data_IF_064724549880
#
_entry.id   IF_064724549880
#
_cell.length_a   1.000
_cell.length_b   1.000
_cell.length_c   1.000
_cell.angle_alpha   90.00
_cell.angle_beta   90.00
_cell.angle_gamma   90.00
#
_symmetry.space_group_name_H-M   'P 1'
#
loop_
_entity.id
_entity.type
_entity.pdbx_description
1 polymer ?
#
# COMPACT_ATOMS: atom_id res chain seq x y z
N UNK A 1 15.51 -1.06 -34.58
CA UNK A 1 16.89 -1.48 -34.60
C UNK A 1 17.09 -1.79 -33.12
N UNK A 2 17.83 -2.98 -32.99
CA UNK A 2 17.52 -3.84 -31.79
C UNK A 2 19.33 -3.61 -31.35
N UNK A 3 19.86 -3.46 -29.74
CA UNK A 3 21.35 -3.63 -29.61
C UNK A 3 21.11 -4.48 -28.50
N UNK A 4 21.16 -5.68 -27.79
CA UNK A 4 21.22 -6.02 -27.20
C UNK A 4 22.66 -5.81 -26.19
N UNK A 5 22.52 -6.30 -24.48
CA UNK A 5 23.83 -6.21 -24.18
C UNK A 5 23.06 -7.28 -22.37
N UNK A 6 23.78 -8.51 -21.92
CA UNK A 6 23.37 -9.48 -21.20
C UNK A 6 24.57 -9.99 -20.14
N UNK A 7 24.40 -10.11 -19.12
CA UNK A 7 25.32 -11.25 -18.77
C UNK A 7 24.73 -10.95 -17.06
N UNK A 8 24.05 -12.31 -16.16
CA UNK A 8 24.81 -13.15 -15.26
C UNK A 8 25.78 -12.76 -14.82
N UNK A 9 25.00 -12.78 -13.46
CA UNK A 9 25.44 -13.47 -12.13
C UNK A 9 25.27 -14.49 -11.17
N UNK A 10 26.66 -15.00 -10.64
CA UNK A 10 26.75 -16.71 -10.45
C UNK A 10 26.81 -16.34 -8.95
N UNK A 11 25.59 -18.01 -8.57
CA UNK A 11 25.89 -17.95 -6.87
C UNK A 11 24.67 -17.35 -5.98
N UNK A 12 23.61 -18.28 -5.71
CA UNK A 12 22.82 -18.50 -4.47
C UNK A 12 21.71 -17.33 -3.78
N UNK A 13 20.63 -17.30 -4.59
CA UNK A 13 19.41 -17.32 -3.72
C UNK A 13 18.79 -16.30 -3.47
N UNK A 14 18.74 -14.82 -4.43
CA UNK A 14 17.98 -14.23 -4.64
C UNK A 14 17.48 -13.67 -6.19
N UNK A 15 16.07 -13.71 -5.80
CA UNK A 15 15.68 -13.38 -7.24
C UNK A 15 15.65 -12.61 -7.63
N UNK A 16 16.47 -12.39 -8.90
CA UNK A 16 17.06 -11.28 -10.19
C UNK A 16 15.35 -11.00 -10.22
N UNK A 17 14.94 -9.62 -9.47
CA UNK A 17 14.00 -8.76 -10.34
C UNK A 17 14.43 -7.88 -11.36
N UNK A 18 14.43 -7.77 -12.72
CA UNK A 18 14.88 -6.59 -13.52
C UNK A 18 13.95 -5.12 -13.26
N UNK A 19 14.68 -4.55 -12.66
CA UNK A 19 13.55 -3.29 -12.24
C UNK A 19 13.65 -2.14 -13.66
N UNK A 20 12.33 -1.63 -13.96
CA UNK A 20 12.11 -1.10 -14.88
C UNK A 20 11.69 0.03 -14.81
N UNK A 21 12.02 1.44 -14.95
CA UNK A 21 10.71 3.29 -14.76
C UNK A 21 9.81 3.26 -15.11
N UNK A 22 8.95 3.46 -15.03
CA UNK A 22 8.01 4.14 -15.57
C UNK A 22 6.88 5.46 -14.55
N UNK A 23 6.57 6.62 -14.98
CA UNK A 23 6.14 7.26 -14.39
C UNK A 23 5.20 7.39 -12.74
N UNK A 24 5.32 8.88 -12.16
CA UNK A 24 5.44 9.37 -11.39
C UNK A 24 3.96 8.70 -9.98
N UNK A 25 4.66 9.05 -9.05
CA UNK A 25 3.49 9.43 -7.48
C UNK A 25 4.42 10.43 -6.67
N UNK A 26 3.22 10.75 -6.00
CA UNK A 26 3.71 12.45 -5.27
C UNK A 26 3.21 12.04 -3.61
N UNK A 27 4.08 12.71 -2.72
CA UNK A 27 3.75 12.49 -0.98
C UNK A 27 2.93 13.69 -0.50
N UNK A 28 2.41 13.61 0.31
CA UNK A 28 1.70 14.71 1.61
C UNK A 28 2.23 14.34 2.58
N UNK A 29 2.82 15.20 3.28
CA UNK A 29 3.96 15.30 4.58
C UNK A 29 3.20 16.07 5.27
N UNK A 30 2.93 15.55 6.72
CA UNK A 30 3.21 16.59 7.82
C UNK A 30 4.53 15.46 8.51
N UNK A 31 5.18 16.57 9.68
CA UNK A 31 6.55 15.99 10.03
C UNK A 31 6.79 15.70 11.67
N UNK A 32 7.87 14.70 11.95
CA UNK A 32 8.60 14.86 12.38
C UNK A 32 9.42 13.94 12.91
N UNK A 33 10.66 13.95 13.62
CA UNK A 33 11.37 13.32 14.33
C UNK A 33 12.57 12.30 14.00
N UNK A 34 13.86 11.76 14.12
CA UNK A 34 14.89 11.55 14.05
C UNK A 34 15.42 9.88 14.98
N UNK A 35 15.56 8.83 14.87
CA UNK A 35 16.79 8.01 13.85
C UNK A 35 17.10 7.15 14.80
N UNK A 36 17.64 6.16 14.15
CA UNK A 36 18.96 4.92 14.11
C UNK A 36 18.17 3.33 14.04
N UNK A 37 18.89 2.84 12.91
CA UNK A 37 19.85 1.79 12.64
C UNK A 37 19.83 0.53 14.06
N UNK A 38 20.55 -0.71 13.34
CA UNK A 38 21.01 -1.20 12.04
C UNK A 38 20.91 -2.95 12.91
N UNK A 39 20.76 -3.61 11.46
CA UNK A 39 21.70 -5.19 12.10
C UNK A 39 20.80 -6.84 11.55
N UNK A 40 21.25 -7.25 10.62
CA UNK A 40 21.29 -8.25 9.79
C UNK A 40 20.81 -10.04 10.54
N UNK A 41 19.66 -10.73 10.07
CA UNK A 41 20.20 -12.12 8.97
C UNK A 41 19.39 -13.15 9.26
N UNK A 42 18.94 -13.63 7.79
CA UNK A 42 18.97 -15.00 6.95
C UNK A 42 17.73 -15.55 7.07
N UNK A 43 17.56 -16.20 5.69
CA UNK A 43 16.15 -16.74 5.18
C UNK A 43 15.70 -17.85 6.09
N UNK A 44 14.33 -17.99 5.67
CA UNK A 44 13.52 -19.28 5.59
C UNK A 44 12.26 -18.97 4.60
N UNK A 45 12.29 -19.53 3.59
CA UNK A 45 11.64 -19.50 1.79
C UNK A 45 10.16 -20.90 2.25
N UNK A 46 8.95 -20.61 2.30
CA UNK A 46 7.70 -21.33 1.85
C UNK A 46 7.06 -20.54 0.84
N UNK A 47 7.14 -20.80 -0.38
CA UNK A 47 6.14 -21.17 -0.96
C UNK A 47 5.02 -21.22 -0.88
N UNK A 48 3.75 -20.36 -0.87
CA UNK A 48 2.30 -20.87 -0.66
C UNK A 48 1.75 -21.06 -2.22
N UNK A 49 1.63 -22.53 -2.13
CA UNK A 49 0.73 -22.60 -3.18
C UNK A 49 -0.82 -21.90 -4.19
N UNK A 50 -0.48 -22.03 -5.62
CA UNK A 50 -1.44 -21.43 -6.53
C UNK A 50 -2.98 -21.49 -6.39
N UNK A 51 -3.94 -21.91 -5.34
CA UNK A 51 -5.13 -21.94 -5.57
C UNK A 51 -6.41 -20.82 -4.38
N UNK A 52 -6.35 -19.96 -5.21
CA UNK A 52 -7.55 -19.05 -4.95
C UNK A 52 -7.75 -18.37 -5.92
N UNK A 53 -8.86 -19.06 -6.82
CA UNK A 53 -9.64 -18.79 -8.22
C UNK A 53 -11.33 -18.10 -7.40
N UNK A 54 -11.14 -16.97 -7.37
CA UNK A 54 -12.27 -15.80 -7.00
C UNK A 54 -13.30 -15.87 -8.43
N UNK A 55 -13.99 -16.82 -8.98
CA UNK A 55 -14.75 -16.35 -9.40
C UNK A 55 -16.52 -16.15 -8.95
N UNK A 56 -17.11 -15.29 -8.86
CA UNK A 56 -17.93 -14.88 -8.06
C UNK A 56 -18.26 -13.35 -8.15
N UNK A 57 -19.62 -13.24 -9.00
CA UNK A 57 -20.15 -11.93 -9.32
C UNK A 57 -21.19 -11.22 -8.28
N UNK A 58 -21.08 -11.86 -6.99
CA UNK A 58 -21.63 -11.34 -5.79
C UNK A 58 -20.13 -10.50 -4.95
N UNK A 59 -20.48 -9.24 -4.83
CA UNK A 59 -19.01 -8.64 -3.97
C UNK A 59 -18.79 -9.32 -2.53
N UNK A 60 -20.32 -9.65 -2.06
CA UNK A 60 -21.05 -10.11 -0.43
C UNK A 60 -20.22 -11.57 -0.59
N UNK A 61 -20.50 -11.91 -1.46
CA UNK A 61 -19.88 -13.57 -1.14
C UNK A 61 -18.09 -13.62 -1.31
N UNK A 62 -17.20 -12.66 -2.63
CA UNK A 62 -16.16 -12.66 -2.20
C UNK A 62 -15.60 -12.42 -0.65
N UNK A 63 -15.97 -11.34 -0.42
CA UNK A 63 -15.45 -11.02 0.97
C UNK A 63 -15.85 -11.73 2.29
N UNK A 64 -16.80 -12.43 2.10
CA UNK A 64 -17.33 -13.83 3.31
C UNK A 64 -15.83 -14.58 2.61
N UNK A 65 -16.09 -14.95 1.73
CA UNK A 65 -14.97 -16.28 1.59
C UNK A 65 -13.73 -16.00 1.55
N UNK A 66 -13.05 -14.38 1.60
CA UNK A 66 -12.10 -13.85 2.15
C UNK A 66 -11.72 -14.17 3.36
N UNK A 67 -12.73 -13.57 4.40
CA UNK A 67 -12.74 -13.55 5.75
C UNK A 67 -13.00 -15.17 6.27
N UNK A 68 -13.49 -15.92 5.73
CA UNK A 68 -13.57 -17.13 6.24
C UNK A 68 -12.01 -17.81 5.96
N UNK A 69 -11.45 -17.77 4.61
CA UNK A 69 -10.36 -18.36 4.54
C UNK A 69 -9.16 -18.07 4.96
N UNK A 70 -8.96 -16.57 5.37
CA UNK A 70 -8.19 -16.31 5.91
C UNK A 70 -8.26 -16.34 7.75
N UNK A 71 -9.31 -16.19 8.46
CA UNK A 71 -9.87 -16.76 9.66
C UNK A 71 -9.45 -18.46 10.01
N UNK A 72 -9.28 -19.00 8.93
CA UNK A 72 -9.20 -20.74 9.21
C UNK A 72 -8.12 -21.01 10.21
N UNK A 73 -7.26 -20.05 9.65
CA UNK A 73 -5.77 -20.41 10.16
C UNK A 73 -5.47 -19.42 11.50
N UNK A 74 -6.59 -18.53 11.94
CA UNK A 74 -6.46 -17.68 12.75
C UNK A 74 -5.56 -18.69 13.90
N UNK A 75 -4.50 -17.96 14.98
CA UNK A 75 -4.36 -18.42 16.38
C UNK A 75 -4.57 -17.16 17.59
N UNK A 76 -5.45 -17.57 18.47
CA UNK A 76 -5.71 -16.60 19.76
C UNK A 76 -4.72 -16.07 20.16
N UNK A 77 -3.74 -16.90 20.02
CA UNK A 77 -1.98 -16.73 20.79
C UNK A 77 -1.73 -15.01 20.48
N UNK A 78 -1.36 -14.53 21.38
CA UNK A 78 -1.13 -12.85 21.65
C UNK A 78 0.59 -13.10 22.03
N UNK A 79 0.87 -12.00 21.45
CA UNK A 79 2.75 -11.93 21.97
C UNK A 79 2.58 -10.91 22.56
N UNK A 80 4.01 -10.70 23.54
CA UNK A 80 4.21 -9.71 24.09
C UNK A 80 5.82 -8.97 23.39
N UNK A 81 6.00 -7.92 23.63
CA UNK A 81 7.33 -7.38 23.66
C UNK A 81 8.42 -8.50 23.72
N UNK A 82 8.64 -8.59 24.67
CA UNK A 82 9.27 -9.79 24.56
C UNK A 82 9.43 -10.88 24.16
N UNK A 83 8.19 -11.71 23.62
CA UNK A 83 8.36 -12.84 23.12
C UNK A 83 8.38 -12.52 21.55
N UNK A 84 8.22 -11.48 21.25
CA UNK A 84 8.64 -10.58 19.99
C UNK A 84 10.17 -10.89 19.63
N UNK A 85 11.09 -10.43 20.38
CA UNK A 85 12.36 -9.97 20.36
C UNK A 85 13.13 -11.31 20.71
N UNK A 86 12.15 -12.46 21.30
CA UNK A 86 12.84 -13.64 21.22
C UNK A 86 12.39 -14.42 19.77
N UNK A 87 12.08 -14.01 18.96
CA UNK A 87 11.35 -14.68 17.52
C UNK A 87 10.38 -15.58 17.80
N UNK A 88 9.51 -15.40 18.38
CA UNK A 88 8.43 -16.09 18.78
C UNK A 88 7.46 -15.57 18.01
N UNK A 89 7.30 -15.02 17.24
CA UNK A 89 6.22 -14.26 16.22
C UNK A 89 5.51 -15.61 15.36
N UNK A 90 4.26 -15.66 15.31
CA UNK A 90 3.44 -16.26 14.14
C UNK A 90 2.69 -15.60 13.49
N UNK A 91 2.18 -15.15 12.08
CA UNK A 91 1.75 -14.41 11.69
C UNK A 91 0.43 -14.59 11.52
N UNK A 92 0.15 -16.20 12.35
CA UNK A 92 -1.53 -16.05 12.47
C UNK A 92 -2.13 -15.59 13.50
N UNK A 93 -1.89 -14.43 14.88
CA UNK A 93 -2.26 -13.35 15.53
C UNK A 93 -3.39 -12.62 14.88
N UNK A 94 -3.27 -12.10 13.42
CA UNK A 94 -3.77 -11.07 12.93
C UNK A 94 -5.54 -11.84 12.56
N UNK A 95 -6.48 -10.94 12.92
CA UNK A 95 -7.81 -11.71 12.41
C UNK A 95 -9.04 -10.98 11.57
N UNK A 96 -8.96 -11.08 10.77
CA UNK A 96 -9.86 -10.48 9.75
C UNK A 96 -11.52 -10.24 10.50
N UNK A 97 -11.85 -8.66 10.76
CA UNK A 97 -13.32 -8.50 11.64
C UNK A 97 -14.33 -8.44 10.51
N UNK A 98 -14.19 -7.65 9.40
CA UNK A 98 -15.04 -6.84 8.59
C UNK A 98 -14.19 -6.48 7.35
N UNK A 99 -15.21 -6.90 6.58
CA UNK A 99 -14.72 -6.32 5.08
C UNK A 99 -15.72 -5.19 4.20
N UNK A 100 -15.53 -4.27 3.72
CA UNK A 100 -16.55 -3.36 3.21
C UNK A 100 -15.81 -3.71 1.57
N UNK A 101 -16.26 -4.17 0.35
CA UNK A 101 -16.48 -4.53 -0.94
C UNK A 101 -16.96 -3.47 -2.16
N UNK A 102 -16.30 -2.67 -2.91
CA UNK A 102 -17.34 -1.44 -3.48
C UNK A 102 -17.76 -2.43 -4.80
N UNK A 103 -18.93 -2.37 -4.91
CA UNK A 103 -19.83 -2.47 -6.25
C UNK A 103 -19.31 -1.88 -7.21
N UNK A 104 -18.78 -1.51 -7.59
CA UNK A 104 -17.78 -0.67 -8.87
C UNK A 104 -17.09 -1.50 -9.40
N UNK A 105 -16.53 -1.36 -10.50
CA UNK A 105 -15.36 -1.93 -10.83
C UNK A 105 -14.43 -1.36 -11.41
N UNK A 106 -13.23 -2.00 -11.17
CA UNK A 106 -12.01 -1.04 -11.25
C UNK A 106 -11.81 -1.24 -13.08
N UNK A 107 -11.55 0.12 -13.68
CA UNK A 107 -11.53 0.02 -15.18
C UNK A 107 -9.57 0.14 -15.18
N UNK A 108 -9.05 -0.01 -14.28
CA UNK A 108 -7.39 -0.05 -14.88
C UNK A 108 -7.03 -1.38 -14.20
N UNK A 109 -5.89 -2.24 -14.75
CA UNK A 109 -5.07 -3.17 -14.68
C UNK A 109 -4.11 -3.18 -13.37
N UNK A 110 -4.11 -1.96 -13.16
CA UNK A 110 -3.44 -1.94 -11.96
C UNK A 110 -4.15 -1.15 -10.27
N UNK A 111 -4.25 -2.29 -9.39
CA UNK A 111 -4.42 -2.03 -8.55
C UNK A 111 -3.62 -1.62 -7.67
N UNK A 112 -3.59 -0.66 -6.51
CA UNK A 112 -3.31 -0.31 -5.12
C UNK A 112 -3.24 -0.94 -4.56
N UNK A 113 -2.30 -1.63 -3.79
CA UNK A 113 -2.80 -1.88 -2.25
C UNK A 113 -2.34 -1.13 -1.21
N UNK A 114 -1.96 -0.93 -0.08
CA UNK A 114 -1.61 -0.46 0.93
C UNK A 114 -2.68 -0.57 2.24
N UNK A 115 -2.05 -0.11 3.25
CA UNK A 115 -1.89 -0.39 4.68
C UNK A 115 -1.91 0.89 5.49
N UNK A 116 -2.35 1.07 6.80
CA UNK A 116 -2.90 1.94 7.86
C UNK A 116 -3.49 1.73 9.05
N UNK A 117 -2.87 2.25 9.82
CA UNK A 117 -4.10 2.67 11.06
C UNK A 117 -4.94 3.48 11.14
N UNK A 118 -5.83 3.41 12.33
CA UNK A 118 -7.58 4.06 12.05
C UNK A 118 -7.19 5.50 11.85
N UNK A 119 -6.06 6.40 12.50
CA UNK A 119 -5.77 7.80 12.39
C UNK A 119 -5.28 8.20 10.93
N UNK A 120 -4.90 7.34 10.23
CA UNK A 120 -4.58 7.93 9.10
C UNK A 120 -5.67 7.45 7.80
N UNK A 121 -6.95 7.50 8.17
CA UNK A 121 -8.14 7.32 7.05
C UNK A 121 -8.65 8.29 6.40
N UNK A 122 -7.82 9.28 6.77
CA UNK A 122 -8.03 10.82 5.57
C UNK A 122 -7.55 10.63 4.13
N UNK A 123 -6.31 10.21 4.52
CA UNK A 123 -5.11 9.73 3.65
C UNK A 123 -5.52 8.68 3.03
N UNK A 124 -6.50 7.63 3.36
CA UNK A 124 -6.79 6.91 2.19
C UNK A 124 -7.96 7.12 1.12
N UNK A 125 -8.50 8.08 2.28
CA UNK A 125 -10.10 9.14 1.26
C UNK A 125 -9.03 9.65 -0.06
N UNK A 126 -7.88 10.66 0.30
CA UNK A 126 -7.26 10.95 -0.41
C UNK A 126 -6.68 10.40 -1.17
N UNK A 127 -6.07 9.40 -1.46
CA UNK A 127 -5.84 7.97 -2.12
C UNK A 127 -6.50 7.92 -3.15
N UNK A 128 -7.47 7.67 -2.72
CA UNK A 128 -8.82 6.56 -3.37
C UNK A 128 -9.27 7.85 -4.01
N UNK A 129 -9.80 8.89 -4.09
CA UNK A 129 -10.18 10.41 -4.89
C UNK A 129 -8.72 10.51 -6.12
N UNK A 130 -7.42 10.32 -5.68
CA UNK A 130 -6.60 10.73 -6.68
C UNK A 130 -6.36 9.94 -7.50
N UNK A 131 -7.15 8.48 -7.24
CA UNK A 131 -7.06 7.48 -7.76
C UNK A 131 -8.53 7.10 -8.81
N UNK A 132 -9.10 7.79 -9.35
CA UNK A 132 -10.63 7.44 -9.88
C UNK A 132 -11.05 6.26 -11.27
N UNK A 133 -11.75 5.59 -10.25
CA UNK A 133 -12.05 4.15 -10.96
C UNK A 133 -10.53 3.52 -11.25
N UNK A 134 -9.69 3.59 -10.52
CA UNK A 134 -8.88 2.63 -10.12
C UNK A 134 -9.11 1.64 -8.83
N UNK A 135 -8.44 0.16 -8.78
CA UNK A 135 -8.82 -0.49 -7.70
C UNK A 135 -7.58 0.10 -5.74
N UNK A 136 -8.22 0.20 -5.43
CA UNK A 136 -7.87 0.52 -4.33
C UNK A 136 -7.89 -0.34 -3.14
N UNK A 137 -6.68 -1.25 -2.71
CA UNK A 137 -7.52 -2.56 -1.89
C UNK A 137 -6.81 -2.08 -0.60
N UNK A 138 -7.13 -1.58 0.99
CA UNK A 138 -6.73 -0.89 2.25
C UNK A 138 -7.09 -1.85 2.95
N UNK A 139 -6.08 -2.53 3.98
CA UNK A 139 -5.98 -2.93 5.09
C UNK A 139 -6.10 -1.90 6.31
N UNK A 140 -7.05 -1.79 7.27
CA UNK A 140 -6.59 -1.13 8.32
C UNK A 140 -6.71 -1.70 9.84
N UNK A 141 -5.66 -1.88 10.59
CA UNK A 141 -4.62 -2.71 11.81
C UNK A 141 -5.73 -1.79 13.07
N UNK A 142 -6.03 -2.61 13.73
CA UNK A 142 -6.72 -2.28 15.35
C UNK A 142 -6.06 -3.52 16.44
N UNK A 143 -4.71 -2.88 16.97
CA UNK A 143 -4.26 -3.81 18.20
C UNK A 143 -5.28 -3.55 19.37
N UNK A 144 -5.38 -4.65 20.09
CA UNK A 144 -5.88 -4.61 21.18
C UNK A 144 -5.25 -5.41 22.53
N UNK A 145 -4.99 -4.36 23.29
CA UNK A 145 -4.47 -4.74 24.34
C UNK A 145 -4.54 -5.57 25.61
N UNK A 146 -4.34 -6.75 25.70
CA UNK A 146 -4.71 -7.53 26.79
C UNK A 146 -4.23 -6.91 28.47
N UNK A 147 -5.42 -6.78 29.12
CA UNK A 147 -4.57 -6.28 30.53
C UNK A 147 -3.84 -7.21 31.39
N UNK A 148 -3.48 -7.24 31.79
CA UNK A 148 -2.78 -8.26 32.77
C UNK A 148 -3.94 -8.89 33.41
N UNK A 149 -4.79 -9.79 33.50
CA UNK A 149 -5.70 -10.47 34.40
C UNK A 149 -4.55 -10.87 35.59
N UNK A 150 -5.19 -9.95 36.77
CA UNK A 150 -4.47 -10.71 38.07
C UNK A 150 -4.64 -12.38 38.16
N UNK A 151 -3.44 -12.86 37.03
CA UNK A 151 -3.29 -14.23 37.23
C UNK A 151 -3.25 -14.92 38.69
N UNK A 152 -4.13 -15.05 39.26
CA UNK A 152 -4.05 -15.31 40.77
C UNK A 152 -5.36 -16.61 40.96
N UNK A 153 -5.94 -16.40 39.84
CA UNK A 153 -7.45 -17.50 39.96
C UNK A 153 -7.73 -17.65 38.82
N UNK A 154 -7.13 -18.89 38.21
CA UNK A 154 -8.34 -19.94 37.70
C UNK A 154 -7.75 -21.04 36.27
N UNK A 155 -7.63 -22.49 36.93
CA UNK A 155 -6.88 -23.30 35.98
C UNK A 155 -7.72 -23.58 34.83
N UNK A 156 -7.59 -24.28 33.53
CA UNK A 156 -8.50 -25.40 33.50
C UNK A 156 -8.80 -24.57 31.96
N UNK A 157 -7.91 -25.06 30.88
CA UNK A 157 -8.40 -24.90 29.27
C UNK A 157 -9.52 -24.97 29.24
N UNK A 158 -10.96 -24.39 28.85
CA UNK A 158 -11.54 -24.38 27.84
C UNK A 158 -11.92 -23.79 26.26
N UNK A 159 -11.32 -24.35 25.40
CA UNK A 159 -11.33 -24.23 24.20
C UNK A 159 -12.89 -24.54 23.66
N UNK A 160 -13.67 -22.96 23.75
CA UNK A 160 -14.88 -23.43 22.75
C UNK A 160 -15.20 -22.10 22.67
N UNK A 161 -14.71 -21.33 21.61
CA UNK A 161 -15.50 -19.78 21.13
C UNK A 161 -14.68 -18.71 20.82
N UNK A 162 -14.64 -18.19 19.69
CA UNK A 162 -13.57 -17.45 19.05
C UNK A 162 -13.90 -16.13 19.25
N UNK A 163 -14.97 -15.72 20.77
CA UNK A 163 -15.35 -14.57 20.81
C UNK A 163 -15.25 -14.41 22.21
N UNK A 164 -14.99 -15.58 22.55
CA UNK A 164 -14.50 -15.58 24.59
C UNK A 164 -13.69 -14.77 24.72
N UNK A 165 -12.81 -14.35 24.46
CA UNK A 165 -11.38 -13.27 24.25
C UNK A 165 -11.46 -12.36 24.42
N UNK A 166 -12.64 -11.37 24.06
CA UNK A 166 -12.63 -10.09 23.83
C UNK A 166 -13.40 -9.32 24.90
N UNK A 167 -13.08 -8.15 25.51
CA UNK A 167 -13.28 -7.69 26.78
C UNK A 167 -14.67 -6.79 26.05
N UNK A 168 -15.26 -6.08 26.63
CA UNK A 168 -16.02 -5.33 26.62
C UNK A 168 -15.99 -3.58 25.82
N UNK A 169 -14.26 -3.40 26.07
CA UNK A 169 -13.38 -2.37 26.08
C UNK A 169 -12.86 -2.57 24.63
N UNK A 170 -12.24 -3.89 24.07
CA UNK A 170 -12.61 -4.31 22.92
C UNK A 170 -13.37 -4.12 22.17
N UNK A 171 -14.82 -4.94 22.39
CA UNK A 171 -15.34 -4.74 21.67
C UNK A 171 -16.05 -3.23 21.29
N UNK A 172 -16.18 -2.30 21.78
CA UNK A 172 -16.56 -1.09 21.39
C UNK A 172 -15.03 -0.23 20.75
N UNK A 173 -14.04 -0.54 21.20
CA UNK A 173 -13.04 0.10 20.19
C UNK A 173 -13.38 -1.08 18.74
N UNK A 174 -13.70 -2.08 18.64
CA UNK A 174 -13.88 -2.64 17.06
C UNK A 174 -14.99 -2.20 16.22
N UNK A 175 -16.17 -1.50 17.30
CA UNK A 175 -17.41 -1.40 17.08
C UNK A 175 -17.34 0.43 16.34
N UNK A 176 -16.72 0.93 17.14
CA UNK A 176 -15.89 2.62 16.83
C UNK A 176 -15.22 2.59 15.57
N UNK A 177 -14.53 1.98 15.61
CA UNK A 177 -13.72 1.61 14.53
C UNK A 177 -13.91 1.10 13.09
N UNK A 178 -15.23 0.07 12.79
CA UNK A 178 -16.23 0.04 12.26
C UNK A 178 -17.05 0.63 11.62
N UNK A 179 -17.58 1.85 12.87
CA UNK A 179 -18.52 2.80 12.75
C UNK A 179 -17.38 3.64 11.81
N UNK A 180 -16.87 4.24 11.94
CA UNK A 180 -15.46 5.10 11.19
C UNK A 180 -15.36 4.64 9.64
N UNK A 181 -14.58 3.59 9.70
CA UNK A 181 -14.57 2.66 8.46
C UNK A 181 -15.98 2.64 7.31
N UNK A 182 -17.07 2.30 8.12
CA UNK A 182 -18.20 2.41 7.39
C UNK A 182 -18.63 3.57 7.12
N UNK A 183 -18.71 4.86 7.73
CA UNK A 183 -18.88 5.64 7.08
C UNK A 183 -17.84 6.60 6.20
N UNK A 184 -16.37 5.99 5.98
CA UNK A 184 -15.73 6.59 5.06
C UNK A 184 -15.73 6.08 3.84
N UNK A 185 -16.26 4.75 3.68
CA UNK A 185 -16.31 3.89 2.63
C UNK A 185 -17.99 4.10 2.42
N UNK A 186 -19.19 4.81 2.97
CA UNK A 186 -19.93 5.09 2.06
C UNK A 186 -19.90 6.51 1.51
N UNK A 187 -18.84 7.43 2.27
CA UNK A 187 -18.83 8.73 1.52
C UNK A 187 -17.88 8.62 -0.01
N UNK A 188 -17.36 7.99 -0.11
CA UNK A 188 -16.58 6.82 -0.87
C UNK A 188 -17.34 6.62 -1.74
N UNK A 189 -18.44 5.56 -1.64
CA UNK A 189 -19.23 5.15 -2.64
C UNK A 189 -20.58 5.66 -3.05
N UNK A 190 -20.56 7.04 -2.70
CA UNK A 190 -21.94 7.64 -3.06
C UNK A 190 -21.83 8.76 -4.36
N UNK A 191 -22.52 8.69 -4.89
CA UNK A 191 -22.56 9.28 -6.32
C UNK A 191 -21.94 10.28 -6.43
N UNK A 192 -21.37 10.76 -7.13
CA UNK A 192 -20.92 12.82 -6.83
C UNK A 192 -20.10 12.93 -5.83
N UNK A 193 -19.58 12.32 -4.79
CA UNK A 193 -19.05 12.52 -3.82
C UNK A 193 -17.48 13.71 -4.06
N UNK A 194 -17.32 14.37 -5.25
CA UNK A 194 -16.52 15.41 -5.47
C UNK A 194 -16.99 16.49 -5.07
N UNK A 195 -16.43 17.16 -3.97
CA UNK A 195 -16.52 19.00 -4.21
C UNK A 195 -17.30 19.06 -2.53
N UNK A 196 -17.15 19.54 -1.41
CA UNK A 196 -17.57 20.44 -0.33
C UNK A 196 -15.53 21.32 -0.44
N UNK A 197 -15.96 22.39 -1.91
CA UNK A 197 -15.05 23.39 -1.76
C UNK A 197 -16.10 24.39 -2.46
N UNK A 198 -16.69 25.42 -1.28
CA UNK A 198 -16.19 26.72 -1.88
C UNK A 198 -15.63 27.32 -2.84
N UNK A 199 -15.70 27.69 -3.95
CA UNK A 199 -14.85 28.49 -4.20
C UNK A 199 -15.21 28.04 -5.79
N UNK A 200 -16.13 29.63 -6.37
CA UNK A 200 -15.97 29.27 -7.76
C UNK A 200 -14.90 29.58 -8.91
N UNK A 201 -14.54 28.92 -9.76
CA UNK A 201 -14.16 28.70 -10.98
C UNK A 201 -14.22 28.70 -12.10
N UNK A 202 -15.50 29.20 -12.62
CA UNK A 202 -15.75 28.59 -13.70
C UNK A 202 -15.26 27.93 -14.67
N UNK A 203 -14.34 27.07 -14.85
CA UNK A 203 -14.68 26.47 -16.57
C UNK A 203 -15.20 25.18 -16.87
N UNK A 204 -15.84 24.77 -17.75
CA UNK A 204 -17.15 24.05 -18.31
C UNK A 204 -16.17 23.00 -18.54
N UNK A 205 -16.04 21.80 -17.38
CA UNK A 205 -15.70 20.48 -17.43
C UNK A 205 -16.87 20.08 -18.07
N UNK A 206 -17.20 18.60 -18.47
CA UNK A 206 -17.88 18.11 -18.94
C UNK A 206 -18.69 17.14 -17.67
N UNK A 207 -19.57 17.70 -17.18
CA UNK A 207 -20.11 17.23 -15.69
C UNK A 207 -20.88 16.17 -16.02
N UNK A 208 -20.24 14.75 -16.92
CA UNK A 208 -20.77 13.44 -16.62
C UNK A 208 -19.15 12.55 -16.08
N UNK A 209 -19.54 11.91 -14.81
CA UNK A 209 -18.91 11.16 -14.07
C UNK A 209 -17.76 10.77 -13.16
N UNK A 210 -17.30 11.88 -12.61
CA UNK A 210 -16.36 11.20 -11.87
C UNK A 210 -16.13 10.74 -10.65
N UNK A 211 -16.94 8.98 -10.97
CA UNK A 211 -16.42 8.51 -9.89
C UNK A 211 -15.34 8.38 -9.26
N UNK A 212 -15.02 8.58 -7.72
CA UNK A 212 -13.94 7.91 -7.10
C UNK A 212 -13.61 6.33 -7.58
N UNK A 213 -12.49 5.90 -6.44
CA UNK A 213 -11.96 4.84 -6.82
C UNK A 213 -12.76 3.87 -6.38
N UNK A 214 -12.32 2.11 -6.51
CA UNK A 214 -13.26 1.33 -6.75
C UNK A 214 -12.42 0.59 -5.50
N UNK A 215 -13.09 0.75 -3.73
CA UNK A 215 -12.48 0.32 -2.46
C UNK A 215 -13.38 -0.67 -1.99
N UNK A 216 -11.60 -1.58 -1.54
CA UNK A 216 -11.47 -2.90 -1.08
C UNK A 216 -11.08 -2.29 0.22
N UNK A 217 -12.02 -2.27 1.21
CA UNK A 217 -11.50 -2.11 2.45
C UNK A 217 -11.60 -2.86 3.55
N UNK A 218 -10.54 -3.28 4.45
CA UNK A 218 -10.43 -4.67 5.08
C UNK A 218 -10.37 -4.15 6.63
N UNK A 219 -11.02 -4.21 7.70
CA UNK A 219 -10.39 -4.47 8.77
C UNK A 219 -9.79 -5.47 10.21
N UNK A 220 -8.93 -4.86 10.45
CA UNK A 220 -7.98 -6.60 11.03
C UNK A 220 -7.98 -5.83 12.33
N UNK A 221 -8.00 -6.50 13.47
CA UNK A 221 -7.32 -6.69 14.58
C UNK A 221 -6.31 -7.83 15.14
N UNK A 222 -5.39 -7.68 15.96
CA UNK A 222 -4.60 -8.29 16.88
C UNK A 222 -4.71 -7.91 17.97
N UNK A 223 -4.83 -9.11 18.81
CA UNK A 223 -4.42 -9.09 20.29
C UNK A 223 -3.15 -9.05 20.66
N UNK A 224 -2.83 -7.86 21.24
CA UNK A 224 -1.30 -7.86 21.75
C UNK A 224 -1.32 -8.00 23.53
N UNK A 225 -0.16 -8.30 23.76
CA UNK A 225 0.87 -8.72 25.38
C UNK A 225 0.26 -7.35 25.86
N UNK A 226 1.12 -6.36 25.09
CA UNK A 226 1.61 -5.39 26.00
C UNK A 226 1.04 -3.88 24.76
N UNK A 227 1.42 -2.63 25.99
CA UNK A 227 1.46 -1.74 24.86
C UNK A 227 2.89 -0.99 24.15
N UNK A 228 3.75 -1.76 24.33
CA UNK A 228 4.96 -1.82 23.58
C UNK A 228 4.52 -2.76 21.92
N UNK A 229 3.75 -3.85 22.25
CA UNK A 229 3.65 -4.29 20.40
C UNK A 229 2.38 -3.69 20.06
N UNK A 230 1.60 -2.94 20.98
CA UNK A 230 0.50 -2.00 20.57
C UNK A 230 0.73 -0.99 19.16
N UNK A 231 2.05 -0.47 19.50
CA UNK A 231 2.36 0.84 18.79
C UNK A 231 3.81 -0.19 17.36
N UNK A 232 3.63 -1.23 17.57
CA UNK A 232 4.71 -2.24 16.53
C UNK A 232 3.76 -2.96 15.65
N UNK A 233 3.49 -1.96 14.09
CA UNK A 233 2.26 -2.37 13.42
C UNK A 233 2.68 -3.41 12.42
N UNK A 234 2.46 -4.75 12.45
CA UNK A 234 3.03 -5.69 11.18
C UNK A 234 2.80 -5.16 10.14
N UNK A 235 3.52 -4.33 9.89
CA UNK A 235 3.61 -3.43 8.27
C UNK A 235 3.68 -4.27 6.64
N UNK A 236 4.45 -5.47 7.13
CA UNK A 236 4.23 -6.76 5.50
C UNK A 236 3.27 -7.96 5.92
N UNK A 237 3.31 -7.99 6.98
CA UNK A 237 1.86 -8.91 7.19
C UNK A 237 0.53 -8.26 6.43
N UNK A 238 0.38 -7.07 7.21
CA UNK A 238 -0.71 -6.16 6.42
C UNK A 238 -0.64 -6.17 4.73
N UNK A 239 0.43 -5.50 4.59
CA UNK A 239 0.45 -5.50 3.12
C UNK A 239 0.03 -6.94 2.22
N UNK A 240 0.93 -7.75 2.88
CA UNK A 240 0.11 -8.90 1.88
C UNK A 240 -1.46 -9.54 2.29
N UNK A 241 -1.96 -8.89 3.64
CA UNK A 241 -3.63 -9.21 3.80
C UNK A 241 -3.83 -7.79 2.27
N UNK A 242 -3.36 -6.73 2.02
CA UNK A 242 -4.06 -6.30 1.54
C UNK A 242 -3.85 -6.72 -0.07
N UNK A 243 -2.86 -6.98 -0.46
CA UNK A 243 -2.42 -7.94 -1.62
C UNK A 243 -3.31 -8.75 -2.03
N UNK A 244 -4.49 -9.74 -0.84
CA UNK A 244 -5.28 -10.87 -1.00
C UNK A 244 -6.04 -9.99 -1.95
N UNK A 245 -6.87 -9.17 -1.78
CA UNK A 245 -8.08 -8.36 -2.11
C UNK A 245 -7.72 -7.79 -3.43
N UNK A 246 -6.44 -7.75 -4.24
CA UNK A 246 -6.40 -7.47 -5.28
C UNK A 246 -6.63 -8.02 -6.61
N UNK A 247 -7.47 -7.85 -7.45
CA UNK A 247 -7.73 -8.85 -8.62
C UNK A 247 -7.80 -8.33 -10.17
N UNK A 248 -7.00 -7.17 -9.69
CA UNK A 248 -6.40 -6.94 -10.96
C UNK A 248 -5.14 -7.28 -11.29
N UNK A 249 -4.88 -7.57 -13.03
CA UNK A 249 -3.76 -8.14 -13.72
C UNK A 249 -2.21 -7.81 -12.89
N UNK A 250 -1.95 -6.38 -12.65
CA UNK A 250 -1.23 -5.52 -12.04
C UNK A 250 -1.51 -5.11 -10.95
N UNK A 251 -0.15 -5.16 -9.90
CA UNK A 251 -0.51 -4.48 -8.48
C UNK A 251 0.70 -3.51 -8.02
N UNK A 252 0.38 -2.86 -7.22
CA UNK A 252 1.04 -1.61 -6.45
C UNK A 252 1.67 -1.70 -5.38
N UNK A 253 2.15 -2.02 -4.36
CA UNK A 253 2.32 -1.17 -2.62
C UNK A 253 2.61 0.30 -3.01
N UNK A 254 1.18 0.74 -2.54
CA UNK A 254 1.79 2.30 -2.22
C UNK A 254 1.06 2.90 -0.66
N UNK A 255 2.20 3.44 -0.11
CA UNK A 255 1.89 3.76 1.28
C UNK A 255 0.62 4.98 0.80
N UNK A 256 -0.18 5.00 2.19
CA UNK A 256 -1.37 5.43 1.89
C UNK A 256 -1.32 7.16 1.97
N UNK A 257 0.23 7.78 2.60
CA UNK A 257 0.77 9.03 2.33
C UNK A 257 0.86 9.35 0.54
N UNK A 258 0.75 8.68 0.02
CA UNK A 258 1.27 8.85 -1.18
C UNK A 258 0.49 8.60 -2.35
N UNK A 259 -0.03 9.47 -3.22
CA UNK A 259 -0.75 10.03 -4.33
C UNK A 259 -0.42 9.52 -5.65
N UNK A 260 -1.09 8.87 -6.26
CA UNK A 260 -0.84 8.60 -7.82
C UNK A 260 -0.77 9.62 -8.94
N UNK A 261 -0.34 9.95 -9.23
CA UNK A 261 -0.38 11.04 -10.97
C UNK A 261 -1.60 10.24 -11.81
N UNK A 262 -2.20 11.52 -12.24
CA UNK A 262 -2.77 10.94 -13.62
C UNK A 262 -2.36 10.20 -14.59
N UNK A 263 -0.79 11.13 -14.79
CA UNK A 263 -0.10 10.35 -16.06
C UNK A 263 -0.19 9.10 -16.20
N UNK A 264 0.19 8.40 -14.75
CA UNK A 264 0.47 6.97 -14.25
C UNK A 264 -1.02 6.02 -14.47
N UNK A 265 -2.16 6.75 -14.26
CA UNK A 265 -3.16 6.04 -14.16
C UNK A 265 -4.06 6.34 -16.23
N UNK A 266 -3.58 6.85 -16.33
CA UNK A 266 -4.40 8.00 -17.91
C UNK A 266 -3.37 6.96 -18.95
N UNK A 267 -1.82 6.68 -18.93
CA UNK A 267 -1.00 6.24 -20.44
C UNK A 267 -0.96 4.86 -20.05
N UNK A 268 -0.39 4.58 -19.07
CA UNK A 268 0.09 3.07 -18.50
C UNK A 268 -0.97 2.21 -18.30
N UNK A 269 -2.14 2.66 -17.87
CA UNK A 269 -2.93 1.43 -16.59
C UNK A 269 -4.49 1.58 -18.00
N UNK A 270 -4.65 3.00 -18.96
CA UNK A 270 -6.02 2.73 -19.52
C UNK A 270 -6.03 1.13 -21.29
N UNK A 271 -4.24 1.25 -21.47
CA UNK A 271 -4.41 0.37 -22.28
C UNK A 271 -4.07 -1.00 -22.30
N UNK A 272 -5.15 -1.79 -22.33
CA UNK A 272 -5.19 -3.37 -21.90
C UNK A 272 -3.93 -4.42 -22.41
N UNK A 273 -3.67 -3.78 -23.78
CA UNK A 273 -2.90 -4.86 -24.45
C UNK A 273 -1.41 -4.10 -23.92
N UNK A 274 -0.95 -3.08 -23.65
CA UNK A 274 -0.13 -2.65 -22.90
C UNK A 274 0.36 -3.62 -21.47
N UNK A 275 -1.03 -3.18 -21.01
CA UNK A 275 -0.66 -4.21 -19.88
C UNK A 275 -0.96 -6.18 -19.39
N UNK A 276 -1.32 -6.67 -20.59
CA UNK A 276 -0.87 -7.68 -20.54
C UNK A 276 0.29 -7.98 -21.83
N UNK A 277 1.04 -6.98 -22.37
CA UNK A 277 2.27 -7.38 -22.42
C UNK A 277 3.99 -7.20 -21.31
N UNK A 278 3.30 -6.02 -20.75
CA UNK A 278 3.91 -6.26 -18.80
C UNK A 278 3.89 -7.22 -18.36
N UNK A 279 2.48 -7.97 -18.39
CA UNK A 279 2.19 -9.34 -17.70
C UNK A 279 3.23 -10.10 -18.35
N UNK A 280 3.25 -10.49 -19.41
CA UNK A 280 3.64 -11.46 -19.92
C UNK A 280 5.28 -11.53 -20.06
N UNK A 281 5.92 -10.37 -19.65
CA UNK A 281 7.51 -9.65 -19.19
C UNK A 281 7.43 -10.09 -18.36
N UNK A 282 6.23 -9.83 -17.03
CA UNK A 282 6.82 -9.40 -15.76
C UNK A 282 6.81 -11.62 -15.40
N UNK A 283 6.05 -12.65 -16.38
CA UNK A 283 6.17 -13.97 -16.09
C UNK A 283 7.67 -14.34 -16.67
N UNK A 284 8.06 -13.63 -17.78
CA UNK A 284 9.13 -14.19 -18.64
C UNK A 284 10.20 -13.58 -17.92
N UNK A 285 10.46 -12.68 -17.23
CA UNK A 285 11.63 -11.86 -17.35
C UNK A 285 12.15 -11.73 -15.80
N UNK A 286 10.72 -12.13 -15.03
CA UNK A 286 10.73 -11.71 -13.74
C UNK A 286 11.18 -10.02 -13.54
N UNK A 287 10.12 -9.60 -13.95
CA UNK A 287 10.58 -7.55 -14.32
C UNK A 287 8.99 -7.31 -13.43
N UNK A 288 9.98 -6.21 -12.50
CA UNK A 288 8.86 -5.46 -11.86
C UNK A 288 9.04 -3.55 -12.69
N UNK A 289 8.42 -3.17 -12.34
CA UNK A 289 8.80 -1.30 -12.99
C UNK A 289 8.01 -0.18 -11.77
N UNK A 290 9.61 0.25 -11.67
CA UNK A 290 9.83 1.72 -10.68
C UNK A 290 8.96 2.79 -10.95
N UNK A 291 7.98 3.47 -10.11
CA UNK A 291 7.43 4.06 -9.97
C UNK A 291 8.22 5.42 -9.72
N UNK A 292 8.67 6.20 -10.28
CA UNK A 292 9.29 7.48 -9.46
C UNK A 292 8.37 8.12 -8.61
N UNK A 293 9.14 8.63 -7.52
CA UNK A 293 8.27 9.60 -5.85
C UNK A 293 8.65 10.81 -6.24
N UNK A 294 8.25 11.79 -5.59
CA UNK A 294 7.82 13.23 -5.10
C UNK A 294 7.54 13.75 -3.88
N UNK A 295 8.05 13.94 -2.74
CA UNK A 295 7.96 14.74 -1.84
C UNK A 295 7.97 16.12 -2.38
N UNK A 296 6.91 17.11 -1.66
CA UNK A 296 6.88 18.66 -1.84
C UNK A 296 7.77 19.21 -0.79
N UNK A 297 9.04 20.05 -1.52
CA UNK A 297 9.96 20.87 -0.61
C UNK A 297 9.14 21.42 0.62
N UNK A 298 9.59 21.18 1.28
CA UNK A 298 9.42 21.44 2.88
C UNK A 298 9.22 23.14 3.31
N UNK A 299 10.07 23.67 2.36
CA UNK A 299 11.02 24.72 2.45
C UNK A 299 9.87 26.16 1.81
N UNK A 300 9.04 25.46 1.52
CA UNK A 300 7.99 26.24 0.62
C UNK A 300 6.98 26.41 1.42
N UNK A 301 5.79 27.68 1.22
CA UNK A 301 4.79 28.17 2.38
C UNK A 301 3.94 26.83 2.30
N UNK A 302 3.16 26.41 3.66
CA UNK A 302 2.61 25.59 3.73
C UNK A 302 0.93 25.74 3.10
N UNK A 303 0.65 26.80 3.20
CA UNK A 303 -0.77 27.38 2.33
C UNK A 303 -0.25 26.73 0.51
N UNK A 304 0.61 26.64 0.45
CA UNK A 304 1.40 26.45 -1.61
C UNK A 304 1.32 25.10 -1.31
N UNK A 305 2.17 24.53 -0.34
CA UNK A 305 2.43 22.68 -0.55
C UNK A 305 0.48 22.20 -1.15
N UNK A 306 -0.26 22.46 -0.88
CA UNK A 306 -1.00 21.63 -1.33
C UNK A 306 -1.54 21.65 -2.37
N UNK A 307 -1.21 23.05 -3.46
CA UNK A 307 -1.09 23.94 -5.23
C UNK A 307 -0.39 23.20 -5.56
N UNK A 308 1.17 23.02 -5.49
CA UNK A 308 2.37 22.05 -5.63
C UNK A 308 2.26 20.55 -5.40
N UNK A 309 0.86 20.02 -4.63
CA UNK A 309 1.16 18.55 -4.73
C UNK A 309 -0.08 18.32 -5.61
N UNK A 310 -0.92 19.26 -5.93
CA UNK A 310 -2.00 19.05 -7.11
C UNK A 310 -1.53 19.44 -8.28
N UNK A 311 -0.69 20.40 -8.59
CA UNK A 311 -0.03 20.60 -9.86
C UNK A 311 0.90 19.37 -10.31
N UNK A 312 1.57 18.77 -9.27
CA UNK A 312 1.78 17.86 -9.49
C UNK A 312 1.32 16.25 -9.95
N UNK A 313 0.28 16.20 -9.31
CA UNK A 313 -0.57 15.18 -9.81
C UNK A 313 -1.25 15.19 -11.12
N UNK A 314 -1.20 16.40 -11.65
CA UNK A 314 -1.90 16.50 -12.55
C UNK A 314 -0.56 16.65 -13.73
N UNK A 315 0.18 16.82 -13.65
CA UNK A 315 1.08 15.99 -14.79
C UNK A 315 0.58 15.56 -15.56
N UNK A 316 0.99 15.95 -16.83
CA UNK A 316 0.38 14.67 -18.03
C UNK A 316 1.77 14.01 -18.61
N UNK A 317 2.02 13.03 -18.98
CA UNK A 317 3.03 12.12 -19.05
C UNK A 317 4.26 12.63 -20.68
N UNK A 318 3.57 13.65 -21.30
CA UNK A 318 4.02 14.31 -22.04
C UNK A 318 4.92 15.45 -21.53
N UNK A 319 4.56 16.23 -19.81
CA UNK A 319 4.84 17.29 -19.42
C UNK A 319 6.32 16.58 -18.58
N UNK A 320 6.42 15.93 -18.62
CA UNK A 320 8.16 15.69 -17.62
C UNK A 320 8.85 16.97 -17.32
N UNK A 321 8.92 17.12 -18.88
CA UNK A 321 9.69 19.00 -18.50
C UNK A 321 9.08 20.10 -17.48
N UNK A 322 7.86 19.85 -16.84
CA UNK A 322 7.12 20.78 -15.87
C UNK A 322 7.80 20.26 -14.24
N UNK A 323 7.64 18.84 -14.20
CA UNK A 323 8.46 18.43 -13.00
C UNK A 323 10.08 18.58 -13.02
N UNK A 324 10.38 18.69 -14.24
CA UNK A 324 11.69 19.25 -13.97
C UNK A 324 12.43 20.75 -13.73
N UNK A 325 10.78 21.39 -14.13
CA UNK A 325 11.27 22.59 -13.76
C UNK A 325 10.68 22.97 -11.79
N UNK A 326 9.77 22.05 -11.92
CA UNK A 326 9.36 22.13 -10.44
C UNK A 326 10.21 21.89 -9.45
N UNK A 327 11.54 20.80 -9.83
CA UNK A 327 12.08 20.11 -9.05
C UNK A 327 14.03 21.32 -9.09
N UNK A 328 14.62 21.16 -10.48
CA UNK A 328 15.52 22.21 -10.79
C UNK A 328 15.61 23.84 -10.95
N UNK A 329 14.78 24.23 -10.43
CA UNK A 329 14.40 25.71 -11.02
C UNK A 329 13.63 26.33 -10.26
N UNK A 330 12.34 25.84 -9.60
CA UNK A 330 11.46 26.50 -9.04
C UNK A 330 11.66 25.48 -7.19
N UNK A 331 12.18 24.91 -6.58
CA UNK A 331 12.89 24.24 -5.64
C UNK A 331 11.39 23.69 -4.71
N UNK A 332 10.38 23.33 -5.62
CA UNK A 332 9.10 23.32 -5.18
C UNK A 332 8.60 21.76 -5.15
N UNK A 333 9.49 20.99 -5.43
CA UNK A 333 9.63 19.01 -4.65
C UNK A 333 10.29 19.03 -5.34
N UNK A 334 10.93 17.80 -4.65
CA UNK A 334 12.36 17.06 -4.73
C UNK A 334 12.08 15.84 -5.04
N UNK A 335 12.93 14.17 -5.31
CA UNK A 335 12.63 13.04 -5.48
C UNK A 335 12.76 13.05 -4.04
N UNK A 336 11.40 12.02 -3.48
CA UNK A 336 11.24 11.27 -2.77
C UNK A 336 12.69 10.87 -1.46
N UNK A 337 12.23 11.35 -0.63
CA UNK A 337 13.47 11.13 0.83
C UNK A 337 14.39 11.71 0.27
N UNK A 338 14.24 12.39 -0.41
CA UNK A 338 15.97 12.74 -1.12
C UNK A 338 17.00 13.85 0.13
N UNK A 339 16.41 13.99 0.99
CA UNK A 339 17.38 14.53 2.39
C UNK A 339 17.53 13.96 3.17
N UNK A 340 16.42 13.20 3.38
CA UNK A 340 16.62 12.14 4.52
C UNK A 340 17.22 10.39 4.67
N UNK A 341 17.12 10.08 3.12
CA UNK A 341 17.39 8.55 2.92
C UNK A 341 18.00 8.98 1.25
N UNK A 342 19.05 9.61 1.24
CA UNK A 342 19.40 9.90 -0.37
C UNK A 342 19.37 8.07 -1.06
N UNK A 343 20.31 7.17 -0.34
CA UNK A 343 20.65 5.63 -0.58
C UNK A 343 18.59 5.28 -1.32
N UNK A 344 18.11 5.79 -0.58
CA UNK A 344 16.48 4.62 -0.94
C UNK A 344 16.26 4.98 -2.48
N UNK A 345 15.97 5.85 -2.82
CA UNK A 345 15.65 6.41 -4.14
C UNK A 345 16.98 6.39 -5.03
N UNK A 346 17.85 6.61 -4.54
CA UNK A 346 18.90 7.42 -6.01
C UNK A 346 19.04 6.10 -7.27
N UNK A 347 18.99 4.85 -6.78
CA UNK A 347 18.85 4.04 -7.80
C UNK A 347 17.68 4.29 -8.96
N UNK A 348 16.92 4.72 -9.01
CA UNK A 348 15.99 5.67 -9.69
C UNK A 348 16.71 6.48 -11.15
N UNK A 349 17.55 6.95 -10.20
CA UNK A 349 18.31 7.71 -11.23
C UNK A 349 17.40 8.96 -12.30
N UNK A 350 17.01 10.24 -11.77
CA UNK A 350 15.88 10.86 -11.54
C UNK A 350 16.24 12.03 -12.99
N UNK A 351 17.65 12.20 -12.85
CA UNK A 351 18.13 12.65 -14.52
C UNK A 351 18.20 12.15 -15.66
N UNK A 352 18.31 10.44 -15.34
CA UNK A 352 18.12 9.37 -16.33
C UNK A 352 16.78 9.73 -16.70
N UNK A 353 15.85 9.64 -15.93
CA UNK A 353 14.28 9.35 -15.82
C UNK A 353 13.86 10.67 -16.81
N UNK A 354 13.75 11.59 -16.73
CA UNK A 354 13.64 13.09 -17.78
C UNK A 354 14.20 13.08 -18.67
N UNK A 355 15.23 12.31 -19.19
CA UNK A 355 15.84 12.66 -20.52
C UNK A 355 15.23 10.97 -21.15
N UNK A 356 15.39 9.75 -20.36
CA UNK A 356 14.67 8.45 -21.14
C UNK A 356 13.20 9.10 -21.55
N UNK A 357 13.11 8.41 -22.85
CA UNK A 357 11.93 7.79 -23.40
C UNK A 357 11.05 6.69 -23.62
N UNK A 358 11.83 5.69 -22.78
CA UNK A 358 11.91 4.69 -22.70
C UNK A 358 11.82 4.00 -21.31
N UNK A 359 11.24 2.84 -21.14
CA UNK A 359 12.05 1.99 -19.75
C UNK A 359 13.56 1.71 -20.04
N UNK A 360 14.10 1.82 -18.73
CA UNK A 360 15.50 1.60 -18.65
C UNK A 360 15.62 1.06 -17.59
N UNK A 361 17.12 -0.06 -17.29
CA UNK A 361 17.22 -1.13 -16.18
C UNK A 361 17.65 -0.03 -15.11
N UNK A 362 16.88 -0.41 -13.94
CA UNK A 362 17.95 0.10 -13.00
C UNK A 362 18.36 -1.10 -12.10
N UNK A 363 19.60 -0.69 -11.75
CA UNK A 363 20.14 -1.89 -10.45
C UNK A 363 19.93 -1.27 -9.26
N UNK A 364 19.87 -2.86 -8.56
CA UNK A 364 19.36 -3.14 -7.27
C UNK A 364 21.02 -2.91 -6.19
N UNK A 365 20.95 -1.85 -5.49
CA UNK A 365 22.35 -1.18 -4.22
C UNK A 365 21.53 -1.73 -2.89
N UNK A 366 22.15 -1.72 -2.61
CA UNK A 366 21.58 -2.12 -0.78
C UNK A 366 21.05 -0.79 -0.19
N UNK A 367 19.87 -0.81 0.22
CA UNK A 367 18.93 0.16 0.69
C UNK A 367 18.23 1.30 -0.08
N UNK A 368 18.22 0.53 -1.39
CA UNK A 368 17.66 1.15 -2.42
C UNK A 368 15.51 0.02 -1.98
N UNK A 369 14.80 1.42 -1.62
CA UNK A 369 13.51 1.06 -1.65
C UNK A 369 12.89 1.56 -2.60
N UNK A 370 12.03 1.38 -3.46
CA UNK A 370 11.82 1.77 -4.53
C UNK A 370 9.94 1.92 -4.62
N UNK A 371 9.54 2.51 -4.89
CA UNK A 371 7.91 2.31 -5.43
C UNK A 371 8.02 1.55 -6.78
N UNK A 372 7.09 0.27 -6.84
CA UNK A 372 7.15 -0.18 -8.03
C UNK A 372 5.51 -0.97 -8.21
N UNK A 373 5.64 -1.08 -9.74
CA UNK A 373 4.47 -2.15 -9.68
C UNK A 373 4.83 -3.50 -10.56
N UNK A 374 4.26 -4.73 -10.57
CA UNK A 374 4.39 -5.77 -10.97
C UNK A 374 3.44 -6.34 -11.38
N UNK A 375 3.63 -7.53 -12.14
CA UNK A 375 2.20 -8.83 -12.22
C UNK A 375 2.01 -9.15 -10.88
N UNK A 376 0.79 -9.03 -10.02
CA UNK A 376 0.20 -9.39 -9.05
C UNK A 376 0.51 -10.68 -9.01
N UNK A 377 0.53 -11.87 -9.77
CA UNK A 377 0.75 -13.26 -9.80
C UNK A 377 2.31 -13.71 -9.33
N UNK A 378 2.91 -12.59 -9.56
CA UNK A 378 4.56 -13.05 -9.51
C UNK A 378 5.46 -11.87 -8.44
N UNK A 379 4.62 -11.31 -7.71
CA UNK A 379 4.78 -10.16 -6.53
C UNK A 379 5.30 -11.10 -5.58
N UNK A 380 6.65 -11.08 -5.17
CA UNK A 380 6.78 -11.59 -4.17
C UNK A 380 6.09 -11.00 -2.95
N UNK A 381 5.54 -12.25 -1.69
CA UNK A 381 5.14 -11.78 -0.45
C UNK A 381 6.43 -11.23 -0.16
N UNK A 382 5.85 -10.10 0.83
CA UNK A 382 7.08 -9.43 1.99
C UNK A 382 6.99 -10.49 3.39
N UNK A 383 8.38 -10.15 4.26
CA UNK A 383 8.26 -10.88 5.23
C UNK A 383 7.45 -10.79 5.81
N UNK A 384 6.76 -11.31 6.61
CA UNK A 384 5.77 -11.11 7.69
C UNK A 384 5.94 -10.76 8.85
N UNK A 385 7.00 -11.15 9.26
CA UNK A 385 8.05 -10.62 11.10
C UNK A 385 8.01 -9.47 10.77
N UNK A 386 8.17 -8.67 9.78
CA UNK A 386 9.02 -7.52 9.71
C UNK A 386 7.70 -6.34 10.71
N UNK A 387 8.15 -5.95 11.72
CA UNK A 387 6.99 -4.76 12.27
C UNK A 387 7.17 -3.72 12.23
N UNK A 388 7.03 -1.65 12.32
CA UNK A 388 7.45 -0.87 12.72
C UNK A 388 6.88 0.04 13.67
N UNK A 389 7.22 0.81 14.16
CA UNK A 389 6.36 1.75 14.73
C UNK A 389 5.09 2.44 13.71
N UNK A 390 3.75 2.34 14.18
CA UNK A 390 2.71 3.21 13.80
C UNK A 390 3.28 4.49 13.64
N UNK A 391 3.35 5.49 12.12
CA UNK A 391 3.49 6.54 12.66
C UNK A 391 2.04 7.21 12.18
#
# INVERSE_FOLDING_TARGET
MIIMGYIRCNNRAFYSLLIRIVLCAVVLKEGSGNSLKEGSLRRGSQQMDDKIHFSSRDSNTAGHSLISCFNSQHSSHHFSFEEFLAGQLTTRSIRMHRIWWSNRRAKYPLGLFTHLSINRIHMLKAQCLSYPRGLVAAVVWIPLIMKARNLTEAGEEQQTHPHKHLSPEHLDTLQTASGVLSSLFRIIELPGADGISDLDVATKRDTATSSSCTLRLMMVYEMVGDGQMSVLMPVNALRNIAMLAVDTPLASMVDVDLSVSWSLAGHVMSNKTRAADLELRAKRDRTGWVIPAWDVDKNIKFAWQNHVADATLAVRPESKLMLQDMWLKRHEIMPFAYERYKLGHNGTNYMRWFQSQAEYPVTFEEGYEPWFFGARKYLPLYDARFRCVAS
#
